data_IF_442420475076
#
_entry.id   IF_442420475076
#
_cell.length_a   1.000
_cell.length_b   1.000
_cell.length_c   1.000
_cell.angle_alpha   90.00
_cell.angle_beta   90.00
_cell.angle_gamma   90.00
#
_symmetry.space_group_name_H-M   'P 1'
#
loop_
_entity.id
_entity.type
_entity.pdbx_description
1 polymer ?
#
# COMPACT_ATOMS: atom_id res chain seq x y z
N UNK A 1 25.46 6.01 -78.42
CA UNK A 1 25.84 5.24 -77.55
C UNK A 1 27.03 6.15 -77.85
N UNK A 2 28.18 5.85 -76.55
CA UNK A 2 28.14 4.75 -75.28
C UNK A 2 28.14 5.59 -74.27
N UNK A 3 27.75 5.81 -72.73
CA UNK A 3 28.34 4.69 -71.88
C UNK A 3 29.80 4.99 -71.86
N UNK A 4 30.65 5.12 -70.63
CA UNK A 4 30.43 4.69 -69.27
C UNK A 4 31.06 5.53 -68.37
N UNK A 5 31.28 5.51 -67.07
CA UNK A 5 32.05 6.19 -65.72
C UNK A 5 33.72 5.04 -65.50
N UNK A 6 33.94 5.34 -64.88
CA UNK A 6 35.81 5.55 -63.93
C UNK A 6 36.28 4.11 -63.18
N UNK A 7 37.75 4.48 -63.44
CA UNK A 7 37.87 3.60 -61.88
C UNK A 7 38.84 4.47 -61.37
N UNK A 8 39.05 4.87 -60.17
CA UNK A 8 39.42 4.51 -59.06
C UNK A 8 40.50 4.62 -58.47
N UNK A 9 40.87 5.38 -57.24
CA UNK A 9 42.19 5.66 -56.08
C UNK A 9 41.67 5.11 -54.94
N UNK A 10 41.44 4.14 -54.61
CA UNK A 10 41.76 3.75 -52.86
C UNK A 10 43.19 4.17 -52.35
N UNK A 11 43.15 4.69 -51.51
CA UNK A 11 44.25 5.17 -50.55
C UNK A 11 43.74 4.86 -48.78
N UNK A 12 43.76 3.44 -48.37
CA UNK A 12 43.64 3.07 -47.18
C UNK A 12 44.87 3.86 -46.12
N UNK A 13 44.40 4.62 -45.61
CA UNK A 13 45.73 5.17 -44.46
C UNK A 13 44.51 4.66 -42.96
N UNK A 14 45.06 4.52 -41.70
CA UNK A 14 44.88 3.60 -40.70
C UNK A 14 43.93 4.72 -40.05
N UNK A 15 42.47 4.58 -39.87
CA UNK A 15 42.49 4.81 -38.12
C UNK A 15 41.83 3.34 -37.13
N UNK A 16 43.01 3.50 -36.47
CA UNK A 16 43.00 2.93 -35.48
C UNK A 16 41.96 3.36 -34.57
N UNK A 17 40.48 3.23 -34.81
CA UNK A 17 39.35 3.31 -34.10
C UNK A 17 39.80 2.33 -32.55
N UNK A 18 40.53 2.89 -32.05
CA UNK A 18 40.45 2.20 -30.10
C UNK A 18 39.06 2.39 -29.89
N UNK A 19 38.83 0.93 -29.80
CA UNK A 19 37.66 1.11 -28.93
C UNK A 19 37.55 1.58 -27.91
N UNK A 20 36.94 2.61 -27.90
CA UNK A 20 36.66 3.32 -26.22
C UNK A 20 36.35 2.65 -25.43
N UNK A 21 37.11 1.97 -24.75
CA UNK A 21 36.42 1.00 -23.74
C UNK A 21 35.96 1.69 -22.61
N UNK A 22 34.32 1.78 -23.05
CA UNK A 22 33.49 2.63 -21.65
C UNK A 22 33.87 1.66 -20.03
N UNK A 23 34.65 3.11 -19.64
CA UNK A 23 35.00 2.45 -18.06
C UNK A 23 33.48 2.29 -17.69
N UNK A 24 33.46 0.73 -17.22
CA UNK A 24 32.27 0.60 -16.47
C UNK A 24 31.53 1.42 -15.28
N UNK A 25 32.71 1.70 -14.27
CA UNK A 25 32.14 3.21 -13.08
C UNK A 25 31.63 3.85 -13.72
N UNK A 26 31.07 4.88 -15.21
CA UNK A 26 31.20 5.80 -15.38
C UNK A 26 29.47 5.65 -16.27
N UNK A 27 28.81 4.11 -15.74
CA UNK A 27 27.17 4.29 -16.35
C UNK A 27 26.46 4.46 -15.27
N UNK A 28 25.12 5.46 -14.99
CA UNK A 28 24.10 5.57 -14.90
C UNK A 28 23.58 3.94 -14.21
N UNK A 29 23.23 4.06 -12.87
CA UNK A 29 22.31 3.16 -12.44
C UNK A 29 21.00 2.34 -13.64
N UNK A 30 20.86 2.89 -15.04
CA UNK A 30 19.42 2.72 -15.50
C UNK A 30 20.56 1.56 -16.24
N UNK A 31 22.00 2.34 -16.78
CA UNK A 31 22.51 1.04 -17.84
C UNK A 31 22.99 0.17 -17.30
N UNK A 32 23.30 0.31 -15.81
CA UNK A 32 24.00 -0.92 -15.32
C UNK A 32 22.91 -2.10 -14.83
N UNK A 33 21.63 -1.60 -14.57
CA UNK A 33 20.42 -2.47 -14.75
C UNK A 33 20.13 -3.03 -15.97
N UNK A 34 20.32 -1.98 -16.95
CA UNK A 34 19.70 -2.81 -18.59
C UNK A 34 20.48 -3.78 -19.15
N UNK A 35 21.90 -3.94 -18.80
CA UNK A 35 22.92 -4.76 -19.31
C UNK A 35 23.12 -5.56 -18.63
N UNK A 36 22.49 -5.80 -17.39
CA UNK A 36 22.86 -6.73 -16.14
C UNK A 36 21.35 -7.69 -16.52
N UNK A 37 19.97 -6.78 -17.22
CA UNK A 37 18.79 -7.43 -17.51
C UNK A 37 19.22 -8.24 -18.98
N UNK A 38 19.66 -7.48 -19.62
CA UNK A 38 20.14 -8.65 -20.83
C UNK A 38 20.61 -9.48 -20.60
N UNK A 39 21.87 -9.26 -20.33
CA UNK A 39 22.69 -10.25 -19.64
C UNK A 39 22.01 -11.68 -18.80
N UNK A 40 21.43 -11.59 -18.00
CA UNK A 40 20.85 -12.22 -17.61
C UNK A 40 19.19 -12.84 -17.58
N UNK A 41 18.75 -12.52 -18.74
CA UNK A 41 17.46 -12.61 -19.06
C UNK A 41 16.41 -12.43 -18.35
N UNK A 42 16.44 -11.62 -17.27
CA UNK A 42 16.02 -11.53 -15.99
C UNK A 42 15.43 -9.49 -15.66
N UNK A 43 13.91 -9.09 -15.63
CA UNK A 43 14.08 -7.44 -15.03
C UNK A 43 15.33 -7.00 -14.04
N UNK A 44 15.58 -5.87 -14.13
CA UNK A 44 16.51 -5.45 -13.28
C UNK A 44 16.25 -4.54 -12.51
N UNK A 45 16.16 -3.98 -11.55
CA UNK A 45 14.96 -2.55 -10.46
C UNK A 45 16.43 -1.78 -10.69
N UNK A 46 15.68 -0.31 -11.35
CA UNK A 46 16.77 0.59 -11.24
C UNK A 46 16.70 1.52 -10.14
N UNK A 47 17.18 1.02 -9.34
CA UNK A 47 16.86 1.35 -8.06
C UNK A 47 17.02 3.22 -7.80
N UNK A 48 18.17 4.11 -8.71
CA UNK A 48 17.67 5.67 -8.82
C UNK A 48 16.53 6.35 -9.10
N UNK A 49 15.66 4.69 -9.90
CA UNK A 49 14.16 5.66 -10.32
C UNK A 49 13.07 5.43 -9.18
N UNK A 50 13.54 4.69 -7.87
CA UNK A 50 12.46 4.41 -7.01
C UNK A 50 11.75 5.88 -6.08
N UNK A 51 10.79 6.00 -6.00
CA UNK A 51 10.40 6.75 -5.12
C UNK A 51 9.18 6.33 -3.99
N UNK A 52 8.62 7.28 -3.03
CA UNK A 52 7.55 6.63 -2.22
C UNK A 52 7.15 5.59 -2.98
N UNK A 53 6.28 5.83 -4.43
CA UNK A 53 4.67 5.00 -4.46
C UNK A 53 5.67 4.12 -6.02
N UNK A 54 6.83 4.40 -6.65
CA UNK A 54 7.58 3.76 -7.49
C UNK A 54 8.77 2.92 -7.36
N UNK A 55 8.47 1.99 -8.15
CA UNK A 55 9.55 0.88 -8.69
C UNK A 55 10.01 1.12 -10.53
N UNK A 56 10.88 0.95 -10.73
CA UNK A 56 11.05 0.77 -11.73
C UNK A 56 12.70 -0.23 -12.40
N UNK A 57 12.11 -0.79 -13.27
CA UNK A 57 13.00 -2.33 -13.68
C UNK A 57 13.34 -2.30 -15.36
N UNK A 58 14.45 -2.40 -15.44
CA UNK A 58 14.89 -2.87 -17.05
C UNK A 58 14.46 -4.24 -17.18
N UNK A 59 14.12 -4.51 -18.39
CA UNK A 59 14.13 -5.53 -19.14
C UNK A 59 14.97 -5.85 -19.90
N UNK A 60 14.87 -7.75 -20.23
CA UNK A 60 15.86 -8.09 -21.10
C UNK A 60 15.77 -7.42 -22.70
N UNK A 61 14.65 -7.10 -23.15
CA UNK A 61 14.02 -6.47 -24.29
C UNK A 61 14.27 -5.34 -24.64
N UNK A 62 15.49 -4.76 -23.67
CA UNK A 62 15.31 -2.93 -23.57
C UNK A 62 14.42 -2.41 -23.47
N UNK A 63 13.07 -2.97 -22.71
CA UNK A 63 11.77 -1.68 -22.52
C UNK A 63 12.18 -1.52 -21.12
N UNK A 64 11.09 -0.85 -20.15
CA UNK A 64 11.15 -0.47 -18.96
C UNK A 64 9.70 -0.71 -18.03
N UNK A 65 9.44 -1.34 -17.16
CA UNK A 65 8.40 -1.34 -16.39
C UNK A 65 8.61 -0.59 -15.16
N UNK A 66 7.29 0.18 -14.99
CA UNK A 66 6.93 0.83 -13.80
C UNK A 66 5.87 0.24 -13.15
N UNK A 67 5.98 -0.04 -11.82
CA UNK A 67 5.09 0.20 -10.86
C UNK A 67 4.83 1.00 -10.07
N UNK A 68 3.63 1.60 -10.18
CA UNK A 68 3.09 2.60 -9.25
C UNK A 68 1.85 2.20 -8.42
N UNK A 69 1.98 2.25 -6.85
CA UNK A 69 1.41 2.18 -6.11
C UNK A 69 0.29 3.47 -5.96
N UNK A 70 -0.67 3.04 -5.50
CA UNK A 70 -1.87 4.39 -5.13
C UNK A 70 -1.84 4.74 -3.82
N UNK A 71 -0.69 4.76 -3.15
CA UNK A 71 -0.41 5.33 -2.03
C UNK A 71 0.96 4.92 -1.79
N UNK A 72 1.76 5.93 -0.98
CA UNK A 72 3.41 5.31 -0.36
C UNK A 72 3.21 3.94 0.33
N UNK A 73 4.43 3.59 -0.14
CA UNK A 73 5.13 2.30 0.18
C UNK A 73 6.41 2.27 0.50
N UNK A 74 6.86 3.10 0.50
CA UNK A 74 8.11 3.58 1.13
C UNK A 74 7.90 5.34 1.67
N UNK A 75 9.04 5.65 2.82
CA UNK A 75 8.81 7.04 3.15
C UNK A 75 10.36 7.43 3.43
N UNK A 76 10.37 8.61 2.77
CA UNK A 76 12.22 9.18 3.06
C UNK A 76 12.13 8.92 4.83
N UNK A 77 13.30 8.64 5.32
CA UNK A 77 13.96 9.08 6.79
C UNK A 77 15.35 9.14 6.67
N UNK A 78 15.92 10.45 7.35
CA UNK A 78 17.28 10.01 6.85
C UNK A 78 17.71 10.44 5.19
N UNK A 79 17.11 11.10 4.84
CA UNK A 79 17.52 10.61 3.29
C UNK A 79 17.32 9.41 2.43
N UNK A 80 16.93 8.78 3.12
CA UNK A 80 16.78 7.17 2.76
C UNK A 80 15.48 6.94 2.51
N UNK A 81 15.06 5.94 1.46
CA UNK A 81 13.88 5.57 1.00
C UNK A 81 13.69 4.08 2.22
N UNK A 82 12.91 3.90 3.05
CA UNK A 82 13.02 2.91 3.56
C UNK A 82 11.23 2.07 3.74
N UNK A 83 10.85 1.04 3.75
CA UNK A 83 9.59 0.64 3.96
C UNK A 83 8.58 1.02 4.89
N UNK A 84 7.45 1.69 4.27
CA UNK A 84 5.99 1.94 5.63
C UNK A 84 6.32 1.09 6.51
N UNK A 85 6.01 1.53 7.88
CA UNK A 85 5.73 0.59 8.69
C UNK A 85 4.91 1.37 9.70
N UNK A 86 3.68 0.97 9.57
CA UNK A 86 2.67 1.52 10.46
C UNK A 86 2.29 1.00 11.98
N UNK A 87 3.23 -0.07 12.27
CA UNK A 87 2.94 -0.71 13.70
C UNK A 87 3.94 0.53 14.84
N UNK A 88 2.65 0.37 15.65
CA UNK A 88 2.62 1.42 17.12
C UNK A 88 3.49 1.19 17.55
N UNK A 89 4.56 2.12 18.39
CA UNK A 89 5.41 2.17 19.50
C UNK A 89 5.63 3.47 20.48
N UNK A 90 5.77 3.11 21.41
CA UNK A 90 5.80 4.08 22.30
C UNK A 90 6.51 4.93 22.58
N UNK A 91 6.60 6.41 22.38
CA UNK A 91 7.77 7.19 22.63
C UNK A 91 8.46 7.57 23.58
N UNK A 92 9.54 8.22 23.91
CA UNK A 92 10.06 8.68 25.34
C UNK A 92 9.29 9.53 26.01
N UNK A 93 8.64 10.35 25.17
CA UNK A 93 7.66 11.46 25.41
C UNK A 93 6.24 11.44 26.20
N UNK A 94 6.05 9.76 26.24
CA UNK A 94 4.54 9.13 26.28
C UNK A 94 3.79 8.89 25.38
N UNK A 95 4.00 9.64 23.92
CA UNK A 95 2.85 9.34 23.28
C UNK A 95 3.07 8.40 22.34
N UNK A 96 2.20 7.74 21.48
CA UNK A 96 2.84 6.44 20.46
C UNK A 96 2.48 7.22 18.87
N UNK A 97 3.59 6.17 18.32
CA UNK A 97 3.68 6.48 16.85
C UNK A 97 3.92 5.46 16.22
N UNK A 98 3.81 5.49 15.27
CA UNK A 98 3.81 4.81 13.88
C UNK A 98 5.48 4.62 13.87
N UNK A 99 6.40 3.63 13.37
CA UNK A 99 7.51 3.70 13.12
C UNK A 99 8.21 4.00 11.90
N UNK A 100 7.29 4.48 11.06
CA UNK A 100 7.51 4.61 9.60
C UNK A 100 6.29 5.11 8.61
N UNK A 101 5.31 6.07 8.86
CA UNK A 101 4.42 6.72 7.77
C UNK A 101 5.09 7.96 7.00
N UNK A 102 4.56 8.27 6.17
CA UNK A 102 4.60 9.40 4.89
C UNK A 102 4.35 10.94 5.35
N UNK A 103 3.33 11.11 6.43
CA UNK A 103 2.77 11.90 7.44
C UNK A 103 2.81 12.00 8.69
N UNK A 104 3.54 12.69 9.62
CA UNK A 104 3.88 12.93 11.01
C UNK A 104 2.63 12.19 11.82
N UNK A 105 2.62 11.25 12.20
CA UNK A 105 1.43 10.92 13.09
C UNK A 105 1.15 10.47 14.55
N UNK A 106 1.08 11.15 15.42
CA UNK A 106 1.37 10.38 17.02
C UNK A 106 -0.39 10.04 17.55
N UNK A 107 -0.22 9.37 18.47
CA UNK A 107 -1.65 9.21 19.29
C UNK A 107 -1.33 10.01 20.89
N UNK A 108 -2.28 9.45 21.29
CA UNK A 108 -2.23 10.00 22.94
C UNK A 108 -1.30 8.75 23.58
N UNK A 109 -0.69 9.10 24.25
CA UNK A 109 -0.60 7.95 25.83
C UNK A 109 -1.76 7.88 26.58
N UNK A 110 -2.83 8.32 26.81
CA UNK A 110 -3.69 8.95 28.02
C UNK A 110 -3.55 9.93 28.31
N UNK A 111 -4.49 10.35 29.74
CA UNK A 111 -4.71 11.76 30.07
C UNK A 111 -5.20 12.69 29.35
N UNK A 112 -4.75 14.04 28.99
CA UNK A 112 -5.50 15.31 28.51
C UNK A 112 -5.44 15.55 27.45
N UNK A 113 -4.09 14.68 26.94
CA UNK A 113 -3.72 14.73 25.98
C UNK A 113 -4.20 14.87 24.39
N UNK A 114 -4.01 15.44 23.08
CA UNK A 114 -5.06 15.14 22.05
C UNK A 114 -4.74 14.17 21.52
N UNK A 115 -5.76 12.90 21.53
CA UNK A 115 -6.15 11.86 20.58
C UNK A 115 -5.28 11.69 19.85
N UNK A 116 -5.41 12.61 18.51
CA UNK A 116 -3.88 12.43 17.39
C UNK A 116 -3.55 13.22 17.02
N UNK A 117 -2.36 13.37 16.77
CA UNK A 117 -1.76 14.64 15.46
C UNK A 117 -1.29 14.12 14.63
N UNK A 118 -1.76 14.80 13.41
CA UNK A 118 -1.01 14.85 12.01
C UNK A 118 -0.44 15.84 11.95
N UNK A 119 0.94 15.95 11.26
CA UNK A 119 2.22 16.79 10.81
C UNK A 119 2.39 16.68 9.92
N UNK A 120 2.41 17.73 8.96
CA UNK A 120 3.41 17.84 8.05
C UNK A 120 3.88 19.19 6.80
N UNK A 121 5.08 19.53 6.92
CA UNK A 121 5.66 20.56 6.45
C UNK A 121 5.30 21.57 7.51
N UNK A 122 5.60 21.25 9.30
CA UNK A 122 5.43 22.33 10.19
C UNK A 122 3.74 22.47 10.51
N UNK A 123 2.93 21.82 10.02
CA UNK A 123 1.93 22.57 9.96
C UNK A 123 0.92 21.16 10.48
N UNK A 124 0.45 21.54 11.40
CA UNK A 124 -0.47 20.17 12.34
C UNK A 124 -1.92 21.13 12.40
N UNK A 125 -2.71 19.34 12.50
CA UNK A 125 -4.13 18.98 12.77
C UNK A 125 -4.38 18.12 13.78
N UNK A 126 -4.75 18.41 15.17
CA UNK A 126 -5.07 17.95 16.32
C UNK A 126 -6.46 17.53 16.23
N UNK A 127 -6.61 16.21 16.76
CA UNK A 127 -8.37 15.76 17.29
C UNK A 127 -7.75 15.49 18.65
N UNK A 128 -9.25 16.16 19.58
CA UNK A 128 -9.21 15.62 21.18
C UNK A 128 -10.58 14.55 21.33
N UNK A 129 -10.47 14.06 22.60
CA UNK A 129 -11.06 13.19 22.98
C UNK A 129 -11.96 14.41 24.60
N UNK A 130 -12.98 14.57 24.60
CA UNK A 130 -13.73 15.36 25.28
C UNK A 130 -13.38 15.07 27.02
N UNK A 131 -12.92 13.63 26.96
CA UNK A 131 -12.70 13.64 28.35
C UNK A 131 -11.45 13.01 28.51
N UNK A 132 -10.50 12.64 29.89
CA UNK A 132 -9.22 12.49 29.78
C UNK A 132 -9.33 11.09 29.34
N UNK A 133 -8.14 10.61 28.35
CA UNK A 133 -8.31 9.27 27.85
C UNK A 133 -7.23 8.21 28.72
N UNK A 134 -7.69 6.55 28.94
CA UNK A 134 -7.13 5.84 29.58
C UNK A 134 -5.99 5.88 28.62
N UNK A 135 -5.13 4.47 29.70
CA UNK A 135 -3.88 4.47 28.48
C UNK A 135 -4.32 3.48 27.42
N UNK A 136 -3.40 3.34 26.25
CA UNK A 136 -3.66 2.38 25.53
C UNK A 136 -3.76 1.28 25.54
N UNK A 137 -3.95 0.36 25.03
CA UNK A 137 -3.35 -0.97 24.74
C UNK A 137 -2.91 -0.89 23.36
N UNK A 138 -1.34 -1.43 23.16
CA UNK A 138 -1.54 -1.57 21.37
C UNK A 138 -1.21 -2.83 20.55
N UNK A 139 -1.54 -2.78 19.81
CA UNK A 139 -1.98 -3.84 18.38
C UNK A 139 -1.51 -3.54 17.00
N UNK A 140 -0.35 -4.03 16.72
CA UNK A 140 0.14 -3.73 15.34
C UNK A 140 0.19 -2.01 15.23
N UNK A 141 -0.84 -1.73 14.21
CA UNK A 141 -1.20 -0.34 13.70
C UNK A 141 -2.01 0.33 14.45
N UNK A 142 -2.70 -0.30 15.70
CA UNK A 142 -3.88 0.31 16.63
C UNK A 142 -3.55 0.38 17.29
N UNK A 143 -3.77 1.41 18.56
CA UNK A 143 -3.90 2.06 20.01
C UNK A 143 -5.21 1.71 20.48
N UNK A 144 -5.68 0.92 21.65
CA UNK A 144 -7.32 0.58 21.76
C UNK A 144 -7.38 1.40 23.18
N UNK A 145 -8.00 2.47 23.59
CA UNK A 145 -8.65 3.15 24.40
C UNK A 145 -9.60 2.26 25.33
N UNK A 146 -9.54 1.86 26.62
CA UNK A 146 -10.78 0.64 26.64
C UNK A 146 -11.94 2.01 27.61
N UNK A 147 -12.65 1.40 27.33
CA UNK A 147 -13.51 2.24 28.60
C UNK A 147 -13.97 3.48 28.50
N UNK A 148 -13.29 3.99 27.32
CA UNK A 148 -13.69 5.65 27.13
C UNK A 148 -14.81 6.13 27.58
N UNK A 149 -16.24 5.01 27.41
CA UNK A 149 -17.42 5.77 27.65
C UNK A 149 -18.02 3.91 28.67
N UNK A 150 -18.12 3.31 29.63
CA UNK A 150 -19.39 2.52 29.75
C UNK A 150 -19.60 1.56 28.60
N UNK A 151 -18.46 0.54 28.76
CA UNK A 151 -19.04 -0.82 27.78
C UNK A 151 -18.41 -0.33 26.05
N UNK A 152 -17.38 0.76 26.41
CA UNK A 152 -17.30 1.70 24.71
C UNK A 152 -15.62 1.33 24.71
N UNK A 153 -15.23 0.97 24.10
CA UNK A 153 -13.22 1.19 23.32
C UNK A 153 -13.66 2.05 22.59
N UNK A 154 -12.29 3.07 22.48
CA UNK A 154 -12.29 3.79 21.09
C UNK A 154 -10.88 3.29 20.91
N UNK A 155 -10.84 2.61 19.53
CA UNK A 155 -9.86 2.59 18.77
C UNK A 155 -9.08 3.63 17.49
N UNK A 156 -8.06 3.72 17.72
CA UNK A 156 -7.29 4.23 16.59
C UNK A 156 -6.61 3.07 16.20
N UNK A 157 -6.20 3.68 14.52
CA UNK A 157 -5.28 2.58 13.57
C UNK A 157 -5.03 4.00 12.69
N UNK A 158 -3.24 3.50 12.84
CA UNK A 158 -2.55 4.10 11.72
C UNK A 158 -2.34 3.72 9.96
N UNK A 159 -3.03 4.62 9.16
CA UNK A 159 -2.40 3.90 7.94
C UNK A 159 -1.20 5.06 7.53
N UNK A 160 -0.70 4.39 5.93
CA UNK A 160 0.43 5.18 5.60
C UNK A 160 0.55 6.74 5.47
N UNK A 161 -0.61 7.65 5.29
CA UNK A 161 -0.61 8.85 5.37
C UNK A 161 -1.96 9.43 5.90
N UNK A 162 -2.43 8.77 7.38
CA UNK A 162 -4.21 9.30 7.75
C UNK A 162 -4.04 8.36 9.02
N UNK A 163 -5.22 8.28 9.37
CA UNK A 163 -5.42 7.48 10.74
C UNK A 163 -6.93 7.01 10.72
N UNK A 164 -7.54 6.38 11.39
CA UNK A 164 -8.98 5.90 11.26
C UNK A 164 -9.20 5.69 12.67
N UNK A 165 -10.37 5.95 12.91
CA UNK A 165 -10.81 5.96 14.07
C UNK A 165 -12.63 5.08 14.75
N UNK A 166 -12.50 4.17 15.77
CA UNK A 166 -13.46 3.93 15.44
C UNK A 166 -14.18 3.53 17.24
N UNK A 167 -15.38 4.26 17.51
CA UNK A 167 -16.15 3.63 18.94
C UNK A 167 -16.63 2.21 18.99
N UNK A 168 -15.79 1.11 19.52
CA UNK A 168 -16.04 -0.18 19.70
C UNK A 168 -17.16 -0.52 21.06
N UNK A 169 -18.49 -0.62 20.95
CA UNK A 169 -19.64 -0.86 21.56
C UNK A 169 -19.84 -2.20 22.04
N UNK A 170 -19.76 -2.88 22.95
CA UNK A 170 -19.25 -3.98 23.82
C UNK A 170 -20.69 -4.31 23.88
N UNK A 171 -21.58 -4.21 23.99
CA UNK A 171 -23.31 -4.57 24.33
C UNK A 171 -24.21 -3.66 24.15
N UNK A 172 -25.33 -4.21 24.32
CA UNK A 172 -26.41 -3.40 23.62
C UNK A 172 -26.67 -2.71 25.07
N UNK A 173 -26.72 -2.59 26.49
CA UNK A 173 -26.74 -1.59 27.47
C UNK A 173 -25.53 -0.53 26.93
N UNK A 174 -24.47 -0.47 27.05
CA UNK A 174 -23.55 0.63 26.04
C UNK A 174 -23.69 1.44 24.83
N UNK A 175 -24.60 0.36 23.97
CA UNK A 175 -25.25 1.56 23.27
C UNK A 175 -26.61 2.28 23.05
N UNK A 176 -27.07 1.63 24.37
CA UNK A 176 -28.00 2.78 24.80
C UNK A 176 -27.67 3.80 25.59
N UNK A 177 -26.12 4.26 25.79
CA UNK A 177 -25.53 5.39 26.56
C UNK A 177 -26.00 6.68 25.75
N UNK A 178 -26.42 7.77 26.08
CA UNK A 178 -27.00 9.03 25.65
C UNK A 178 -25.42 9.83 24.62
N UNK A 179 -24.41 9.19 25.72
CA UNK A 179 -22.95 10.47 24.94
C UNK A 179 -22.63 9.35 23.44
N UNK A 180 -23.39 8.80 23.23
CA UNK A 180 -23.05 8.01 21.84
C UNK A 180 -24.10 8.76 21.32
N UNK A 181 -25.43 9.08 21.40
CA UNK A 181 -26.22 10.25 20.34
C UNK A 181 -25.50 11.28 19.91
N UNK A 182 -24.72 12.01 20.60
CA UNK A 182 -23.98 13.22 19.81
C UNK A 182 -22.63 12.88 20.47
N UNK A 183 -21.50 13.00 19.78
CA UNK A 183 -20.27 12.94 20.15
C UNK A 183 -19.17 13.99 19.46
N UNK A 184 -18.97 15.14 20.07
CA UNK A 184 -18.01 16.26 20.13
C UNK A 184 -16.96 16.11 20.32
N UNK A 185 -16.26 15.81 19.24
CA UNK A 185 -14.47 15.79 18.92
C UNK A 185 -13.88 17.59 18.57
N UNK A 186 -12.80 17.81 20.20
CA UNK A 186 -12.11 18.97 19.76
C UNK A 186 -11.17 18.69 18.85
N UNK A 187 -11.13 19.70 17.62
CA UNK A 187 -10.14 20.15 17.09
C UNK A 187 -9.69 21.14 16.78
N UNK A 188 -8.12 21.02 16.72
CA UNK A 188 -7.02 22.28 16.35
C UNK A 188 -6.45 21.69 15.18
N UNK A 189 -6.14 23.66 14.91
CA UNK A 189 -5.25 23.01 13.70
C UNK A 189 -4.06 24.20 13.68
N UNK A 190 -3.16 24.41 13.22
CA UNK A 190 -1.72 25.27 13.49
C UNK A 190 -0.92 25.27 12.12
N UNK A 191 -1.45 26.23 11.58
CA UNK A 191 -0.75 26.92 10.17
C UNK A 191 -2.18 26.47 8.93
N UNK A 192 -3.30 25.86 9.63
CA UNK A 192 -4.41 25.67 8.91
C UNK A 192 -5.84 26.72 9.06
N UNK A 193 -5.83 26.46 7.41
CA UNK A 193 -8.07 27.05 8.43
C UNK A 193 -8.49 25.85 8.04
N UNK A 194 -9.51 25.19 8.99
CA UNK A 194 -10.38 23.91 8.73
C UNK A 194 -11.32 24.41 8.02
N UNK A 195 -12.18 23.89 7.09
CA UNK A 195 -13.64 24.09 6.71
C UNK A 195 -14.52 22.79 6.60
N UNK A 196 -15.72 22.86 7.22
CA UNK A 196 -16.73 21.87 7.35
C UNK A 196 -17.43 22.14 5.43
N UNK A 197 -17.37 21.16 4.97
CA UNK A 197 -18.34 20.77 3.50
C UNK A 197 -19.43 20.62 3.80
N UNK A 198 -20.17 20.70 2.71
CA UNK A 198 -21.91 20.41 2.52
C UNK A 198 -21.70 19.32 3.16
N UNK A 199 -21.40 18.24 2.95
CA UNK A 199 -21.58 16.93 3.46
C UNK A 199 -20.97 16.26 4.23
N UNK A 200 -20.50 17.16 5.47
CA UNK A 200 -19.75 16.75 7.02
C UNK A 200 -18.56 16.22 6.57
N UNK A 201 -17.82 16.91 5.34
CA UNK A 201 -16.45 16.01 5.31
C UNK A 201 -15.83 17.54 5.77
N UNK A 202 -14.49 17.53 6.82
CA UNK A 202 -13.65 18.45 6.60
C UNK A 202 -12.34 18.36 6.01
N UNK A 203 -12.09 19.98 5.28
CA UNK A 203 -10.84 19.84 4.51
C UNK A 203 -9.70 21.00 5.97
N UNK A 204 -8.70 21.09 5.72
CA UNK A 204 -7.27 21.66 6.12
C UNK A 204 -6.85 21.97 5.37
N UNK A 205 -6.70 23.69 5.33
CA UNK A 205 -6.18 24.29 4.02
C UNK A 205 -5.02 25.10 4.04
N UNK A 206 -3.89 25.25 3.54
CA UNK A 206 -2.66 25.46 3.65
C UNK A 206 -3.24 26.78 3.23
N UNK A 207 -2.46 28.06 3.60
CA UNK A 207 -2.03 29.97 3.27
C UNK A 207 -2.34 29.43 1.83
N UNK A 208 -2.36 28.74 0.52
CA UNK A 208 -2.58 28.95 -0.90
C UNK A 208 -3.51 28.45 -1.18
N UNK A 209 -4.78 27.92 -0.12
CA UNK A 209 -6.10 27.17 -0.45
C UNK A 209 -5.42 25.64 -0.77
N UNK A 210 -4.52 24.76 -0.50
CA UNK A 210 -4.13 23.64 -1.13
C UNK A 210 -4.65 22.73 0.11
N UNK A 211 -5.65 22.34 0.12
CA UNK A 211 -5.69 20.78 1.03
C UNK A 211 -4.71 19.81 1.59
N UNK A 212 -4.68 20.10 2.81
CA UNK A 212 -3.30 19.02 3.19
C UNK A 212 -4.12 18.07 4.00
N UNK A 213 -4.68 18.14 5.09
CA UNK A 213 -5.64 16.88 5.64
C UNK A 213 -7.41 17.12 5.03
N UNK A 214 -7.84 15.91 5.09
CA UNK A 214 -9.63 15.95 4.68
C UNK A 214 -10.05 14.82 5.62
N UNK A 215 -10.91 14.60 5.75
CA UNK A 215 -11.45 13.45 6.85
C UNK A 215 -12.90 12.96 5.70
N UNK A 216 -13.21 11.28 5.80
CA UNK A 216 -13.96 11.06 4.82
C UNK A 216 -15.35 10.99 5.85
N UNK A 217 -16.73 10.83 5.02
CA UNK A 217 -17.85 11.26 5.68
C UNK A 217 -17.87 9.64 6.51
N UNK A 218 -18.50 9.89 8.13
CA UNK A 218 -18.33 9.53 8.91
C UNK A 218 -19.39 7.87 8.91
N UNK A 219 -19.45 7.02 9.28
CA UNK A 219 -20.21 6.20 8.37
C UNK A 219 -20.38 5.06 10.31
N UNK A 220 -21.54 4.53 10.24
CA UNK A 220 -21.51 3.46 11.74
C UNK A 220 -22.43 2.27 10.85
N UNK A 221 -21.64 1.57 11.57
CA UNK A 221 -22.01 -0.51 10.64
C UNK A 221 -22.73 -1.05 12.10
N UNK A 222 -23.51 -2.26 11.95
CA UNK A 222 -23.91 -3.00 12.94
C UNK A 222 -22.90 -4.34 12.65
N UNK A 223 -22.57 -4.95 13.82
CA UNK A 223 -21.60 -6.10 13.88
C UNK A 223 -22.73 -7.66 13.43
N UNK A 224 -24.07 -7.38 12.93
CA UNK A 224 -24.29 -8.41 12.82
C UNK A 224 -23.81 -9.68 12.18
N UNK A 225 -24.14 -10.53 13.82
CA UNK A 225 -22.56 -11.77 13.10
C UNK A 225 -23.17 -12.20 12.30
N UNK A 226 -21.73 -12.95 11.67
CA UNK A 226 -21.78 -14.32 10.36
C UNK A 226 -21.82 -15.13 11.50
N UNK A 227 -23.23 -15.87 11.55
CA UNK A 227 -23.39 -17.63 11.17
C UNK A 227 -22.40 -17.54 10.65
N UNK A 228 -20.99 -18.32 10.67
CA UNK A 228 -20.25 -18.96 10.30
C UNK A 228 -21.71 -20.13 9.55
N UNK A 229 -22.21 -20.50 8.34
CA UNK A 229 -22.61 -21.06 7.47
C UNK A 229 -22.02 -22.22 7.92
N UNK A 230 -22.05 -23.50 8.84
CA UNK A 230 -21.75 -24.57 8.56
C UNK A 230 -21.37 -25.32 7.26
N UNK A 231 -20.57 -25.50 6.72
CA UNK A 231 -20.34 -26.21 5.39
C UNK A 231 -21.48 -27.20 5.28
N UNK A 232 -22.75 -26.79 4.90
CA UNK A 232 -23.73 -27.49 4.01
C UNK A 232 -23.14 -29.07 3.46
N UNK A 233 -23.18 -29.47 3.79
CA UNK A 233 -22.13 -30.52 2.57
C UNK A 233 -22.63 -30.73 1.47
N UNK A 234 -22.30 -30.24 0.39
CA UNK A 234 -23.23 -30.38 -1.04
C UNK A 234 -23.69 -31.90 -1.37
N UNK A 235 -25.29 -31.91 -0.95
CA UNK A 235 -25.52 -32.96 -1.41
C UNK A 235 -26.30 -33.19 -2.98
N UNK A 236 -24.88 -34.33 -3.32
CA UNK A 236 -25.28 -34.51 -4.82
C UNK A 236 -25.95 -34.64 -5.02
N UNK A 237 -27.12 -33.59 -5.84
CA UNK A 237 -28.48 -34.31 -6.56
C UNK A 237 -28.42 -35.20 -7.77
N UNK A 238 -28.64 -36.26 -7.51
CA UNK A 238 -28.18 -37.51 -8.75
C UNK A 238 -29.64 -37.44 -9.71
N UNK A 239 -29.50 -36.26 -10.49
CA UNK A 239 -30.39 -36.03 -11.66
C UNK A 239 -30.34 -37.73 -12.42
N UNK A 240 -31.56 -38.17 -12.47
CA UNK A 240 -32.01 -39.55 -12.78
C UNK A 240 -32.22 -38.55 -14.46
N UNK A 241 -31.97 -39.48 -15.75
CA UNK A 241 -32.34 -39.26 -16.91
C UNK A 241 -33.76 -39.96 -17.78
N UNK A 242 -34.44 -39.08 -17.94
CA UNK A 242 -35.71 -39.50 -17.92
C UNK A 242 -35.20 -39.71 -19.77
N UNK A 243 -35.68 -40.21 -20.70
CA UNK A 243 -35.39 -40.49 -22.06
C UNK A 243 -36.46 -39.67 -23.20
N UNK A 244 -35.83 -39.24 -23.96
CA UNK A 244 -36.52 -38.63 -25.15
C UNK A 244 -35.65 -38.87 -26.21
N UNK A 245 -36.65 -39.52 -27.08
CA UNK A 245 -36.53 -40.30 -28.82
C UNK A 245 -35.74 -39.45 -29.67
N UNK A 246 -35.30 -39.86 -30.23
CA UNK A 246 -34.25 -39.70 -31.94
C UNK A 246 -34.40 -37.99 -32.32
N UNK A 247 -33.24 -37.70 -32.94
CA UNK A 247 -33.01 -37.96 -34.75
C UNK A 247 -31.51 -37.47 -35.07
N UNK A 248 -30.63 -38.02 -35.39
CA UNK A 248 -29.34 -37.51 -36.37
C UNK A 248 -27.80 -37.13 -35.56
N UNK A 249 -27.29 -37.83 -35.89
CA UNK A 249 -26.12 -38.70 -36.34
C UNK A 249 -25.13 -37.44 -36.92
N UNK A 250 -24.17 -37.87 -36.32
CA UNK A 250 -22.60 -38.07 -37.15
C UNK A 250 -21.22 -37.63 -36.43
N UNK A 251 -20.69 -38.12 -35.72
CA UNK A 251 -19.44 -38.28 -35.36
C UNK A 251 -18.34 -38.19 -36.04
N UNK A 252 -16.85 -37.92 -35.79
CA UNK A 252 -15.94 -38.47 -34.87
C UNK A 252 -15.35 -37.61 -33.46
N UNK A 253 -14.86 -38.45 -32.77
CA UNK A 253 -13.93 -39.21 -32.16
C UNK A 253 -12.65 -38.02 -31.91
N UNK A 254 -11.99 -38.15 -30.89
CA UNK A 254 -10.70 -37.71 -30.70
C UNK A 254 -10.12 -37.49 -29.63
N UNK A 255 -10.22 -38.07 -28.52
CA UNK A 255 -9.30 -37.97 -26.92
C UNK A 255 -9.20 -36.13 -26.10
N UNK A 256 -9.53 -36.71 -24.64
CA UNK A 256 -9.50 -36.14 -23.95
C UNK A 256 -7.87 -35.21 -23.09
N UNK A 257 -7.86 -33.95 -22.67
CA UNK A 257 -6.91 -33.42 -21.80
C UNK A 257 -6.68 -34.29 -20.80
N UNK A 258 -5.96 -34.83 -19.56
CA UNK A 258 -5.60 -35.04 -18.15
C UNK A 258 -4.77 -33.82 -18.10
N UNK A 259 -5.21 -33.20 -16.83
CA UNK A 259 -4.61 -33.01 -16.02
C UNK A 259 -4.25 -33.96 -14.79
N UNK A 260 -3.26 -33.95 -13.65
CA UNK A 260 -2.63 -32.88 -13.23
C UNK A 260 -1.34 -32.39 -11.86
N UNK A 261 -1.37 -31.87 -11.08
CA UNK A 261 -0.65 -31.79 -10.17
C UNK A 261 0.65 -31.23 -10.47
N UNK A 262 0.63 -29.70 -9.06
CA UNK A 262 2.24 -28.76 -8.57
C UNK A 262 2.28 -30.13 -7.65
N UNK A 263 3.59 -29.29 -7.59
CA UNK A 263 4.81 -29.49 -6.46
C UNK A 263 5.70 -28.43 -6.20
N UNK A 264 5.73 -27.79 -5.44
CA UNK A 264 6.77 -26.57 -4.75
C UNK A 264 8.30 -27.28 -4.00
N UNK A 265 9.22 -26.70 -4.04
CA UNK A 265 10.25 -26.74 -3.60
C UNK A 265 10.67 -25.75 -2.64
N UNK A 266 11.05 -26.65 -1.59
CA UNK A 266 11.45 -26.51 -0.32
C UNK A 266 13.08 -25.43 -0.47
N UNK A 267 13.49 -24.44 0.39
CA UNK A 267 14.84 -23.67 0.58
C UNK A 267 16.13 -24.64 1.11
N UNK A 268 17.38 -24.72 0.68
CA UNK A 268 18.51 -25.41 1.05
C UNK A 268 18.95 -24.11 2.13
N UNK A 269 19.63 -24.81 3.24
CA UNK A 269 20.69 -24.23 4.58
C UNK A 269 22.29 -24.45 3.75
N UNK A 270 22.88 -23.21 3.95
CA UNK A 270 24.32 -23.08 4.21
C UNK A 270 24.87 -23.94 4.83
N UNK A 271 26.37 -24.24 4.29
CA UNK A 271 27.41 -24.86 5.26
C UNK A 271 28.65 -24.09 5.48
N UNK A 272 28.99 -24.19 7.12
CA UNK A 272 30.19 -23.36 7.72
C UNK A 272 31.63 -24.30 7.23
N UNK A 273 32.39 -23.80 7.10
CA UNK A 273 33.25 -23.54 7.80
C UNK A 273 34.19 -22.34 7.99
#
# INVERSE_FOLDING_TARGET
GLLATAPAAVAAGPRDAAARSEDPAARTDAERAAAEAKRTGKPVEIVSGRTETDDVWANPDGTKTANRALVPVRVRKDGKLIPVDTTLERGRDGRVAPKATAMGLTFSGGGEAPLAVMSENGRDVSLSWPKPLPEPKLEGDSAVYPEVLPGVDLRVSATVDSFSHALIVKSREAASNPALAQLDFGLKAKGLTVRAEADGQLRALDPNGQTVFGSAKPQMWDAGGQKTAEPQALQQSQAQPQPQDRSQSLAPKGAAPASPSAKAPRPAAAPAA
#
